data_IF_632389746107
#
_entry.id   IF_632389746107
#
_cell.length_a   1.000
_cell.length_b   1.000
_cell.length_c   1.000
_cell.angle_alpha   90.00
_cell.angle_beta   90.00
_cell.angle_gamma   90.00
#
_symmetry.space_group_name_H-M   'P 1'
#
loop_
_entity.id
_entity.type
_entity.pdbx_description
1 polymer ?
#
# COMPACT_ATOMS: atom_id res chain seq x y z
N UNK A 1 28.79 13.37 14.58
CA UNK A 1 27.83 12.83 13.37
C UNK A 1 26.46 12.25 13.77
N UNK A 2 26.25 11.41 14.81
CA UNK A 2 25.39 10.57 15.65
C UNK A 2 24.49 11.48 15.58
N UNK A 3 24.58 12.62 16.65
CA UNK A 3 23.47 13.94 17.15
C UNK A 3 22.82 14.63 16.00
N UNK A 4 23.47 14.70 14.88
CA UNK A 4 22.98 15.52 13.31
C UNK A 4 21.90 14.15 13.01
N UNK A 5 22.25 13.01 12.60
CA UNK A 5 21.40 12.28 11.86
C UNK A 5 20.50 11.55 12.98
N UNK A 6 20.32 11.44 14.22
CA UNK A 6 19.39 11.24 15.28
C UNK A 6 18.27 12.23 14.89
N UNK A 7 18.85 13.75 14.65
CA UNK A 7 17.56 15.07 14.33
C UNK A 7 17.22 15.06 13.24
N UNK A 8 17.70 14.69 12.27
CA UNK A 8 17.56 14.87 10.69
C UNK A 8 16.67 13.07 10.45
N UNK A 9 16.70 12.11 11.00
CA UNK A 9 15.98 10.80 11.38
C UNK A 9 14.20 11.56 11.75
N UNK A 10 14.49 12.39 13.12
CA UNK A 10 13.40 12.87 14.44
C UNK A 10 12.52 13.91 13.00
N UNK A 11 13.23 14.53 12.40
CA UNK A 11 12.41 15.49 11.68
C UNK A 11 11.60 14.86 10.28
N UNK A 12 12.41 14.28 9.59
CA UNK A 12 11.98 13.53 8.42
C UNK A 12 10.77 12.57 9.06
N UNK A 13 10.56 11.63 10.39
CA UNK A 13 9.45 11.14 10.35
C UNK A 13 8.79 11.81 10.89
N UNK A 14 8.53 12.97 11.75
CA UNK A 14 7.42 14.13 11.58
C UNK A 14 6.40 14.38 9.88
N UNK A 15 7.82 14.64 9.34
CA UNK A 15 7.22 14.89 7.91
C UNK A 15 6.34 13.65 7.44
N UNK A 16 7.13 12.58 7.59
CA UNK A 16 6.22 11.24 7.32
C UNK A 16 4.79 11.00 8.14
N UNK A 17 4.78 11.29 9.58
CA UNK A 17 3.95 11.40 10.40
C UNK A 17 2.41 12.07 9.88
N UNK A 18 2.88 13.77 9.71
CA UNK A 18 2.07 15.05 9.32
C UNK A 18 1.33 14.24 7.85
N UNK A 19 1.92 13.96 6.92
CA UNK A 19 1.67 13.56 5.77
C UNK A 19 0.58 12.74 5.17
N UNK A 20 -0.47 12.95 4.75
CA UNK A 20 -1.64 11.97 4.75
C UNK A 20 -1.29 10.52 3.26
N UNK A 21 -0.22 11.02 2.69
CA UNK A 21 -0.29 10.05 1.60
C UNK A 21 1.01 9.40 1.94
N UNK A 22 1.53 9.59 3.13
CA UNK A 22 2.68 8.23 3.33
C UNK A 22 2.23 7.43 4.55
N UNK A 23 1.05 7.10 4.24
CA UNK A 23 0.22 5.80 5.24
C UNK A 23 1.61 4.74 5.21
N UNK A 24 2.02 4.09 4.00
CA UNK A 24 2.36 3.08 3.94
C UNK A 24 4.19 3.52 3.79
N UNK A 25 4.94 4.29 4.66
CA UNK A 25 5.81 5.35 4.99
C UNK A 25 6.02 5.02 6.37
N UNK A 26 5.06 5.55 6.96
CA UNK A 26 4.89 5.46 8.48
C UNK A 26 5.04 3.85 9.32
N UNK A 27 5.40 3.85 10.43
CA UNK A 27 5.99 2.84 11.09
C UNK A 27 6.74 1.69 10.30
N UNK A 28 7.55 2.30 9.03
CA UNK A 28 7.97 1.00 8.36
C UNK A 28 8.95 0.21 9.16
N UNK A 29 8.70 -0.90 9.16
CA UNK A 29 10.01 -2.21 9.77
C UNK A 29 10.68 -2.26 8.47
N UNK A 30 11.93 -2.24 9.15
CA UNK A 30 13.08 -3.30 7.90
C UNK A 30 14.29 -4.00 8.88
N UNK A 31 14.35 -5.35 8.23
CA UNK A 31 15.32 -6.19 8.76
C UNK A 31 16.84 -5.45 8.96
N UNK A 32 17.22 -5.42 10.22
CA UNK A 32 18.71 -4.92 10.35
C UNK A 32 19.84 -6.38 10.70
N UNK A 33 20.30 -6.69 9.92
CA UNK A 33 21.85 -7.52 9.99
C UNK A 33 22.07 -6.78 11.73
N UNK A 34 22.72 -7.84 12.46
CA UNK A 34 23.62 -7.35 13.35
C UNK A 34 24.24 -8.18 13.57
N UNK A 35 24.77 -8.43 12.91
CA UNK A 35 25.91 -10.08 12.65
C UNK A 35 25.88 -11.21 13.10
N UNK A 36 26.70 -12.22 13.07
CA UNK A 36 26.57 -13.71 13.71
C UNK A 36 25.47 -14.23 13.20
N UNK A 37 24.81 -13.80 11.85
CA UNK A 37 23.11 -14.02 11.53
C UNK A 37 22.13 -14.01 12.41
N UNK A 38 22.76 -12.91 13.25
CA UNK A 38 21.32 -12.24 14.18
C UNK A 38 20.61 -11.31 12.89
N UNK A 39 19.40 -11.34 12.84
CA UNK A 39 18.48 -10.04 11.92
C UNK A 39 17.54 -9.72 13.04
N UNK A 40 17.21 -8.35 13.42
CA UNK A 40 16.01 -7.56 14.09
C UNK A 40 15.04 -7.12 13.52
N UNK A 41 14.02 -6.68 13.40
CA UNK A 41 13.03 -5.67 13.16
C UNK A 41 13.15 -4.48 13.89
N UNK A 42 13.55 -3.35 12.76
CA UNK A 42 13.69 -1.98 13.18
C UNK A 42 13.32 -0.96 12.43
N UNK A 43 12.51 0.00 12.91
CA UNK A 43 11.85 1.27 13.15
C UNK A 43 13.28 2.11 11.85
N UNK A 44 13.31 1.91 10.75
CA UNK A 44 14.13 3.13 10.00
C UNK A 44 14.07 3.71 9.07
N UNK A 45 13.68 5.27 9.26
CA UNK A 45 13.55 6.17 8.46
C UNK A 45 14.26 6.57 7.47
N UNK A 46 15.76 6.73 7.29
CA UNK A 46 16.22 6.73 5.91
C UNK A 46 16.65 5.56 6.06
N UNK A 47 17.09 5.23 4.71
CA UNK A 47 16.96 3.83 4.07
C UNK A 47 17.32 3.55 2.69
N UNK A 48 17.99 3.42 1.78
CA UNK A 48 17.61 3.04 0.36
C UNK A 48 16.76 1.18 0.96
N UNK A 49 15.43 1.45 -0.12
CA UNK A 49 14.47 0.59 -0.17
C UNK A 49 14.89 -0.56 -1.16
N UNK A 50 14.47 -2.08 -0.39
CA UNK A 50 14.56 -2.79 -1.73
C UNK A 50 13.69 -2.89 -2.69
N UNK A 51 12.84 -2.28 -2.47
CA UNK A 51 11.51 -2.37 -3.61
C UNK A 51 12.30 -1.12 -4.60
N UNK A 52 13.30 -0.71 -4.57
CA UNK A 52 13.64 0.15 -5.71
C UNK A 52 14.85 -0.71 -6.60
N UNK A 53 15.13 -1.94 -6.12
CA UNK A 53 15.63 -2.73 -6.39
C UNK A 53 14.96 -3.81 -7.79
N UNK A 54 14.11 -3.75 -7.42
CA UNK A 54 13.25 -4.79 -8.48
C UNK A 54 13.24 -4.65 -10.04
N UNK A 55 14.01 -5.68 -10.29
CA UNK A 55 14.80 -5.89 -11.57
C UNK A 55 13.95 -5.51 -13.13
N UNK A 56 12.41 -5.34 -12.87
CA UNK A 56 11.16 -5.13 -13.69
C UNK A 56 10.65 -4.18 -13.60
N UNK A 57 10.83 -3.15 -15.03
CA UNK A 57 10.99 -1.76 -14.50
C UNK A 57 9.10 -1.33 -14.19
N UNK A 58 8.24 -1.90 -14.91
CA UNK A 58 6.89 -2.23 -14.91
C UNK A 58 6.32 -2.52 -13.56
N UNK A 59 7.18 -3.29 -12.88
CA UNK A 59 6.89 -4.00 -11.61
C UNK A 59 7.53 -3.20 -10.39
N UNK A 60 8.48 -2.40 -10.78
CA UNK A 60 9.58 -1.56 -10.07
C UNK A 60 8.36 -0.20 -9.73
N UNK A 61 7.50 0.52 -10.80
CA UNK A 61 7.05 1.48 -11.32
C UNK A 61 5.79 1.18 -10.21
N UNK A 62 5.27 -0.02 -10.26
CA UNK A 62 3.42 -0.24 -9.67
C UNK A 62 4.14 0.30 -8.03
N UNK A 63 5.01 -0.91 -7.85
CA UNK A 63 4.86 -0.92 -6.44
C UNK A 63 5.80 0.52 -5.17
N UNK A 64 6.15 1.32 -6.47
CA UNK A 64 6.76 2.48 -5.97
C UNK A 64 5.62 3.46 -6.13
N UNK A 65 4.87 3.77 -7.11
CA UNK A 65 3.86 4.14 -6.95
C UNK A 65 2.89 4.00 -5.86
N UNK A 66 2.68 2.46 -5.69
CA UNK A 66 2.04 2.62 -4.47
C UNK A 66 2.82 2.84 -2.95
N UNK A 67 3.39 2.86 -2.61
CA UNK A 67 4.93 3.52 -1.70
C UNK A 67 4.12 4.82 -1.52
N UNK A 68 4.25 5.58 -2.43
CA UNK A 68 4.11 7.05 -2.87
C UNK A 68 3.06 7.30 -2.69
N UNK A 69 1.95 6.95 -2.59
CA UNK A 69 0.41 7.41 -3.14
C UNK A 69 0.31 8.33 -4.69
N UNK A 70 1.08 7.13 -5.49
CA UNK A 70 0.54 7.92 -6.80
C UNK A 70 0.22 6.75 -7.92
N UNK A 71 -0.71 6.14 -7.41
CA UNK A 71 -1.43 4.86 -7.93
C UNK A 71 -3.06 5.54 -8.11
N UNK A 72 -3.58 5.11 -9.15
CA UNK A 72 -5.04 4.81 -9.82
C UNK A 72 -6.24 4.77 -8.60
N UNK A 73 -6.42 4.23 -7.26
CA UNK A 73 -6.80 3.77 -6.68
C UNK A 73 -7.82 5.04 -6.10
N UNK A 74 -8.95 5.15 -5.68
CA UNK A 74 -9.98 5.87 -5.47
C UNK A 74 -9.59 6.66 -4.27
N UNK A 75 -9.14 5.93 -3.18
CA UNK A 75 -8.31 6.40 -2.30
C UNK A 75 -7.79 8.01 -2.18
N UNK A 76 -6.85 8.08 -3.64
CA UNK A 76 -5.60 9.01 -3.90
C UNK A 76 -6.67 9.87 -4.89
N UNK A 77 -7.20 9.39 -5.90
CA UNK A 77 -7.89 9.85 -6.91
C UNK A 77 -8.84 10.65 -6.77
N UNK A 78 -9.81 10.25 -6.27
CA UNK A 78 -10.95 11.03 -5.25
C UNK A 78 -10.66 12.20 -3.89
N UNK A 79 -9.70 12.45 -4.21
CA UNK A 79 -9.47 13.31 -2.79
C UNK A 79 -9.05 14.71 -3.41
N UNK A 80 -8.47 14.49 -4.79
CA UNK A 80 -8.75 15.88 -5.44
C UNK A 80 -10.04 16.65 -5.91
N UNK A 81 -10.20 17.48 -5.99
CA UNK A 81 -11.48 18.02 -6.87
C UNK A 81 -11.43 17.70 -8.33
N UNK A 82 -12.51 17.62 -9.15
CA UNK A 82 -12.59 17.24 -10.93
C UNK A 82 -13.32 18.18 -11.09
N UNK A 83 -13.49 18.57 -12.47
CA UNK A 83 -14.25 19.66 -12.85
C UNK A 83 -15.11 20.09 -12.28
N UNK A 84 -16.03 18.88 -12.28
CA UNK A 84 -17.57 19.11 -11.92
C UNK A 84 -17.60 18.45 -10.79
N UNK A 85 -16.93 18.08 -9.62
CA UNK A 85 -17.11 17.19 -8.77
C UNK A 85 -16.24 17.26 -7.79
N UNK A 86 -16.72 17.62 -6.48
CA UNK A 86 -16.07 18.39 -4.67
C UNK A 86 -14.94 17.32 -4.73
N UNK A 87 -13.88 17.42 -3.99
CA UNK A 87 -13.11 16.60 -3.19
C UNK A 87 -13.87 15.71 -2.33
N UNK A 88 -13.26 14.32 -2.86
CA UNK A 88 -14.58 13.17 -1.32
C UNK A 88 -13.99 13.09 -0.16
N UNK A 89 -14.44 13.37 0.94
CA UNK A 89 -14.70 13.00 2.19
C UNK A 89 -13.80 11.50 2.10
N UNK A 90 -12.87 11.13 2.52
CA UNK A 90 -12.00 10.36 3.12
C UNK A 90 -13.34 8.01 2.61
N UNK A 91 -14.67 8.41 3.70
CA UNK A 91 -14.99 7.67 3.59
C UNK A 91 -15.96 7.46 2.19
N UNK A 92 -16.37 8.34 1.46
CA UNK A 92 -16.76 8.43 0.27
C UNK A 92 -16.09 8.14 -1.12
N UNK A 93 -14.57 7.33 -1.06
CA UNK A 93 -13.78 7.15 -1.46
C UNK A 93 -13.94 5.38 -1.79
N UNK A 94 -15.03 5.14 -2.23
CA UNK A 94 -15.54 3.60 -2.01
C UNK A 94 -14.93 3.17 -3.45
N UNK A 95 -14.47 1.67 -3.33
CA UNK A 95 -14.44 0.56 -4.34
C UNK A 95 -14.94 0.44 -5.48
N UNK A 96 -14.46 0.98 -6.23
CA UNK A 96 -15.36 0.55 -7.74
C UNK A 96 -15.86 -0.94 -7.85
N UNK A 97 -15.58 -2.28 -7.00
CA UNK A 97 -15.88 -3.30 -7.32
C UNK A 97 -16.69 -3.41 -6.26
N UNK A 98 -16.51 -3.92 -5.01
CA UNK A 98 -17.66 -3.94 -3.76
C UNK A 98 -18.58 -3.14 -3.20
N UNK A 99 -18.61 -1.47 -3.62
CA UNK A 99 -18.78 -0.12 -3.03
C UNK A 99 -18.96 -0.24 -1.65
N UNK A 100 -18.70 -0.86 -1.00
CA UNK A 100 -18.79 -0.98 0.51
C UNK A 100 -17.96 -0.39 1.83
N UNK A 101 -16.54 -0.35 0.68
CA UNK A 101 -15.73 -0.07 1.77
C UNK A 101 -14.87 0.51 1.04
N UNK A 102 -13.62 1.53 1.08
CA UNK A 102 -12.82 2.95 0.85
C UNK A 102 -11.85 1.96 -0.50
N UNK A 103 -11.81 2.32 -1.18
CA UNK A 103 -10.28 1.91 -2.29
C UNK A 103 -9.21 2.00 -1.88
N UNK A 104 -8.85 1.74 -0.76
CA UNK A 104 -7.35 1.54 -0.63
C UNK A 104 -6.67 0.57 -0.90
N UNK A 105 -4.94 1.15 -0.02
CA UNK A 105 -4.11 -0.32 -0.59
C UNK A 105 -4.09 -1.43 -0.41
N UNK A 106 -4.84 -1.55 1.15
CA UNK A 106 -4.92 -2.74 1.54
C UNK A 106 -6.59 -3.65 1.43
N UNK A 107 -7.53 -2.38 1.01
CA UNK A 107 -8.41 -2.99 0.21
C UNK A 107 -8.13 -4.06 -0.99
N UNK A 108 -7.79 -2.85 -1.65
CA UNK A 108 -7.10 -3.68 -2.68
C UNK A 108 -6.81 -4.80 -3.12
N UNK A 109 -5.41 -5.15 -2.12
CA UNK A 109 -4.29 -5.59 -2.56
C UNK A 109 -4.82 -7.07 -1.84
N UNK A 110 -5.43 -6.97 -0.47
CA UNK A 110 -5.76 -7.81 0.62
C UNK A 110 -7.19 -8.12 0.92
N UNK A 111 -8.12 -7.63 0.76
CA UNK A 111 -9.80 -7.31 1.44
C UNK A 111 -10.90 -7.70 -0.09
N UNK A 112 -10.80 -6.75 -1.09
CA UNK A 112 -12.08 -7.15 -1.83
C UNK A 112 -11.84 -7.89 -2.70
N UNK A 113 -13.35 -8.85 -2.58
CA UNK A 113 -13.39 -10.06 -3.02
C UNK A 113 -14.91 -9.94 -4.04
N UNK A 114 -14.79 -8.60 -4.40
CA UNK A 114 -15.98 -8.08 -5.20
C UNK A 114 -15.64 -8.24 -7.24
N UNK A 115 -14.30 -8.52 -7.10
CA UNK A 115 -14.28 -9.36 -8.00
C UNK A 115 -13.95 -10.19 -8.49
N UNK A 116 -14.02 -11.23 -9.46
CA UNK A 116 -13.11 -12.78 -9.99
C UNK A 116 -12.08 -12.89 -9.96
N UNK A 117 -11.63 -11.82 -11.21
CA UNK A 117 -9.86 -11.56 -11.90
C UNK A 117 -9.40 -11.30 -9.83
N UNK A 118 -9.61 -11.09 -8.77
CA UNK A 118 -8.66 -10.31 -7.75
C UNK A 118 -8.16 -11.81 -6.85
N UNK A 119 -9.15 -12.65 -6.77
CA UNK A 119 -9.30 -14.30 -5.70
C UNK A 119 -8.07 -14.72 -6.36
N UNK A 120 -7.82 -14.94 -7.10
CA UNK A 120 -6.87 -16.37 -8.49
C UNK A 120 -5.59 -15.38 -8.30
N UNK A 121 -5.43 -14.01 -8.45
CA UNK A 121 -4.27 -13.31 -8.17
C UNK A 121 -4.01 -13.18 -6.62
N UNK A 122 -4.50 -13.29 -5.28
CA UNK A 122 -4.11 -13.39 -4.04
C UNK A 122 -3.48 -14.60 -4.05
N UNK A 123 -4.41 -15.73 -4.37
CA UNK A 123 -4.16 -16.67 -3.96
C UNK A 123 -2.72 -17.41 -4.97
N UNK A 124 -2.27 -17.16 -5.93
CA UNK A 124 -0.90 -17.65 -6.50
C UNK A 124 0.10 -16.44 -5.96
N UNK A 125 -0.30 -15.40 -5.43
CA UNK A 125 0.99 -14.66 -4.69
C UNK A 125 0.98 -15.43 -3.46
N UNK A 126 0.30 -15.79 -2.63
CA UNK A 126 0.38 -16.58 -1.25
C UNK A 126 0.72 -18.21 -1.20
N UNK A 127 0.33 -18.35 -1.87
CA UNK A 127 1.04 -19.70 -2.65
C UNK A 127 2.41 -19.48 -3.12
N UNK A 128 3.06 -18.65 -3.68
CA UNK A 128 4.49 -18.41 -4.15
C UNK A 128 5.55 -17.89 -2.88
N UNK A 129 4.83 -17.11 -2.00
CA UNK A 129 5.66 -16.69 -0.62
C UNK A 129 5.56 -17.80 0.57
N UNK A 130 4.60 -18.69 0.47
CA UNK A 130 4.38 -19.10 1.32
C UNK A 130 5.40 -19.73 2.45
N UNK A 131 6.40 -20.30 1.53
CA UNK A 131 7.70 -20.97 2.32
C UNK A 131 8.60 -20.10 2.29
N UNK A 132 8.51 -18.82 2.25
CA UNK A 132 9.35 -17.68 2.23
C UNK A 132 9.29 -16.66 3.14
N UNK A 133 7.75 -17.05 3.93
CA UNK A 133 7.47 -16.26 5.13
C UNK A 133 7.08 -17.18 6.22
N UNK A 134 7.94 -18.35 5.82
CA UNK A 134 8.37 -19.32 7.69
C UNK A 134 7.12 -19.52 8.24
N UNK A 135 6.33 -19.79 7.61
CA UNK A 135 4.69 -20.48 8.53
C UNK A 135 4.14 -19.83 9.41
N UNK A 136 4.23 -18.64 9.20
CA UNK A 136 2.68 -17.78 10.01
C UNK A 136 1.71 -18.66 10.38
N UNK A 137 0.91 -18.28 11.32
CA UNK A 137 -0.01 -18.83 11.65
C UNK A 137 -1.26 -17.69 10.66
N UNK A 138 -1.62 -18.21 9.46
CA UNK A 138 -1.84 -17.76 8.32
C UNK A 138 -4.08 -16.86 9.09
N UNK A 139 -4.07 -16.60 9.88
CA UNK A 139 -5.09 -15.69 10.09
C UNK A 139 -4.43 -14.34 9.34
N UNK A 140 -5.13 -14.43 7.52
CA UNK A 140 -5.50 -13.27 7.03
C UNK A 140 -6.13 -12.01 8.18
N UNK A 141 -5.05 -11.09 8.44
CA UNK A 141 -5.89 -10.52 9.32
C UNK A 141 -7.00 -9.73 8.58
N UNK A 142 -7.83 -10.09 8.38
CA UNK A 142 -9.07 -9.36 7.72
C UNK A 142 -9.18 -7.76 8.53
N UNK A 143 -8.81 -8.30 9.86
CA UNK A 143 -8.55 -6.97 11.12
C UNK A 143 -7.87 -5.84 11.00
N UNK A 144 -6.73 -6.14 10.63
CA UNK A 144 -5.83 -5.42 10.50
C UNK A 144 -4.82 -5.63 9.25
N UNK A 145 -5.69 -5.28 8.00
CA UNK A 145 -4.92 -5.07 6.63
C UNK A 145 -3.63 -4.90 6.07
N UNK A 146 -3.56 -3.49 6.91
CA UNK A 146 -2.36 -2.78 6.77
C UNK A 146 -1.21 -3.14 7.30
N UNK A 147 -1.64 -3.75 8.44
CA UNK A 147 0.09 -4.34 9.14
C UNK A 147 0.74 -5.44 8.50
N UNK A 148 -0.01 -6.09 8.04
CA UNK A 148 -0.16 -7.35 7.17
C UNK A 148 0.64 -6.46 5.78
N UNK A 149 0.16 -5.82 5.21
CA UNK A 149 0.89 -5.41 3.87
C UNK A 149 2.44 -4.51 4.30
N UNK A 150 2.45 -4.06 5.83
CA UNK A 150 3.85 -3.23 6.00
C UNK A 150 4.64 -4.66 6.56
N UNK A 151 4.15 -5.73 6.88
CA UNK A 151 5.08 -7.02 7.03
C UNK A 151 5.58 -7.23 5.52
N UNK A 152 4.82 -7.28 4.59
CA UNK A 152 4.46 -7.86 3.57
C UNK A 152 5.70 -7.25 3.16
N UNK A 153 5.35 -5.55 2.58
CA UNK A 153 6.70 -4.51 2.15
C UNK A 153 8.17 -4.34 2.84
N UNK A 154 8.31 -5.31 4.35
CA UNK A 154 9.16 -5.36 5.11
C UNK A 154 10.38 -6.73 4.68
N UNK A 155 9.66 -7.50 4.26
CA UNK A 155 10.35 -8.05 3.81
C UNK A 155 11.00 -8.75 1.96
N UNK A 156 12.36 -8.53 2.19
CA UNK A 156 13.23 -8.53 0.75
C UNK A 156 13.14 -9.55 0.04
N UNK A 157 12.73 -10.80 0.98
CA UNK A 157 12.66 -12.52 0.47
C UNK A 157 11.68 -12.27 -1.00
N UNK A 158 10.45 -11.75 -0.56
CA UNK A 158 9.46 -11.67 -1.54
C UNK A 158 9.27 -10.63 -2.18
N UNK A 159 10.09 -9.61 -2.18
CA UNK A 159 9.80 -8.12 -2.91
C UNK A 159 9.57 -7.97 -4.15
N UNK A 160 10.23 -9.49 -4.75
CA UNK A 160 10.23 -9.61 -6.30
C UNK A 160 8.97 -9.88 -6.72
N UNK A 161 8.14 -10.60 -5.91
CA UNK A 161 6.58 -11.31 -6.08
C UNK A 161 5.54 -10.42 -5.43
N UNK A 162 5.99 -9.67 -4.45
CA UNK A 162 5.06 -8.29 -3.97
C UNK A 162 5.22 -7.22 -5.11
N UNK A 163 5.82 -6.74 -5.89
CA UNK A 163 5.67 -5.94 -6.53
C UNK A 163 5.05 -6.51 -8.07
N UNK A 164 5.05 -8.21 -8.42
CA UNK A 164 4.19 -8.28 -9.85
C UNK A 164 3.09 -8.60 -9.04
N UNK A 165 2.93 -9.01 -7.53
CA UNK A 165 1.28 -8.51 -7.51
C UNK A 165 0.49 -7.62 -7.43
N UNK A 166 1.50 -6.42 -6.81
CA UNK A 166 0.97 -4.94 -6.64
C UNK A 166 0.64 -4.46 -8.21
N UNK A 167 1.75 -4.80 -9.40
CA UNK A 167 1.09 -4.26 -10.73
C UNK A 167 -0.05 -5.17 -11.37
N UNK A 168 -0.15 -6.74 -11.44
CA UNK A 168 -1.28 -7.21 -11.65
C UNK A 168 -2.37 -6.90 -10.57
N UNK A 169 -2.78 -6.48 -9.72
CA UNK A 169 -3.90 -6.25 -8.94
C UNK A 169 -4.25 -4.69 -10.02
N UNK A 170 -3.47 -3.26 -9.22
CA UNK A 170 -3.43 -2.13 -9.70
C UNK A 170 -4.04 -2.22 -11.60
N UNK A 171 -3.37 -3.41 -12.37
CA UNK A 171 -3.82 -3.41 -13.75
C UNK A 171 -4.93 -3.67 -13.63
N UNK A 172 -6.26 -4.88 -12.80
CA UNK A 172 -7.37 -5.16 -13.13
C UNK A 172 -8.37 -4.04 -12.26
N UNK A 173 -7.46 -2.64 -11.44
CA UNK A 173 -8.31 -1.76 -10.80
C UNK A 173 -8.60 -0.82 -11.97
N UNK A 174 -7.20 -0.77 -12.58
CA UNK A 174 -6.85 0.38 -13.86
C UNK A 174 -7.37 0.04 -15.43
N UNK A 175 -8.09 -1.11 -15.41
CA UNK A 175 -8.92 -1.84 -16.54
C UNK A 175 -10.47 -1.19 -16.10
N UNK A 176 -10.79 -1.14 -15.08
CA UNK A 176 -11.97 -1.03 -14.43
C UNK A 176 -12.62 0.64 -14.43
N UNK A 177 -13.93 1.28 -14.92
CA UNK A 177 -13.74 3.01 -14.43
C UNK A 177 -14.29 2.65 -12.89
N UNK A 178 -13.85 3.87 -12.49
CA UNK A 178 -14.05 3.99 -10.60
C UNK A 178 -15.50 4.53 -10.69
N UNK A 179 -15.73 3.97 -9.86
CA UNK A 179 -17.39 4.19 -8.99
C UNK A 179 -17.23 5.68 -8.18
N UNK A 180 -18.22 6.95 -8.43
CA UNK A 180 -18.52 7.95 -8.46
C UNK A 180 -19.28 7.70 -7.21
N UNK A 181 -19.90 8.06 -6.42
CA UNK A 181 -20.84 8.41 -5.26
C UNK A 181 -21.61 9.88 -5.90
N UNK A 182 -22.97 10.00 -6.18
CA UNK A 182 -23.43 10.79 -6.90
C UNK A 182 -23.39 11.89 -5.64
N UNK A 183 -23.55 11.96 -4.55
CA UNK A 183 -23.76 12.74 -3.67
C UNK A 183 -22.58 13.94 -4.00
N UNK A 184 -21.51 13.31 -4.80
CA UNK A 184 -20.24 14.07 -4.80
C UNK A 184 -20.10 15.50 -6.50
N UNK A 185 -20.95 15.12 -6.78
CA UNK A 185 -22.04 16.19 -7.70
C UNK A 185 -22.93 17.17 -7.95
N UNK A 186 -23.59 17.02 -6.01
CA UNK A 186 -24.49 17.80 -5.30
C UNK A 186 -23.61 19.11 -5.53
N UNK A 187 -24.23 20.43 -4.98
CA UNK A 187 -23.43 21.32 -4.53
C UNK A 187 -22.56 21.34 -3.15
N UNK A 188 -21.78 21.67 -2.50
CA UNK A 188 -20.91 21.68 -1.46
C UNK A 188 -22.34 21.70 0.33
N UNK A 189 -23.69 22.36 0.02
CA UNK A 189 -24.57 22.29 1.48
C UNK A 189 -25.21 21.04 1.48
N UNK A 190 -24.98 20.27 0.74
CA UNK A 190 -25.50 18.89 0.97
C UNK A 190 -24.41 17.45 1.29
N UNK A 191 -23.06 17.88 1.40
CA UNK A 191 -22.20 17.31 1.73
C UNK A 191 -21.81 17.09 3.58
#
# INVERSE_FOLDING_TARGET
>A
MERVEKVLDADLQCDIDAFERTHLLKNRLERIDEGEGRSRMALVTRRRRHYLDVVVPAHRKALTRLMLSDHNLSVERLRYPGRYRAAAPRHLRLCRFCRGAVEDEAHALLVCTAHDSLQPLRERFLRDIMDQIGGFDCKWSADEPYEFLRLLLSLRKITLRLAKFVADILAVYDSHPRYIPAILYLPAAAL
#
